data_IF_142119066528
#
_entry.id   IF_142119066528
#
_cell.length_a   1.000
_cell.length_b   1.000
_cell.length_c   1.000
_cell.angle_alpha   90.00
_cell.angle_beta   90.00
_cell.angle_gamma   90.00
#
_symmetry.space_group_name_H-M   'P 1'
#
loop_
_entity.id
_entity.type
_entity.pdbx_description
1 polymer ?
#
# COMPACT_ATOMS: atom_id res chain seq x y z
N UNK A 1 14.53 -10.63 11.95
CA UNK A 1 12.81 -10.28 12.07
C UNK A 1 12.55 -11.28 11.41
N UNK A 2 12.95 -11.96 10.25
CA UNK A 2 12.55 -12.79 8.80
C UNK A 2 11.68 -14.31 9.89
N UNK A 3 13.63 -14.58 10.17
CA UNK A 3 13.24 -15.69 11.43
C UNK A 3 11.82 -15.91 12.15
N UNK A 4 11.55 -14.52 13.15
CA UNK A 4 10.44 -14.25 13.79
C UNK A 4 9.44 -14.23 13.33
N UNK A 5 9.16 -13.58 11.96
CA UNK A 5 8.18 -13.37 11.35
C UNK A 5 7.16 -15.61 10.38
N UNK A 6 8.78 -15.93 10.29
CA UNK A 6 8.47 -16.99 9.44
C UNK A 6 7.59 -17.76 10.19
N UNK A 7 8.50 -17.95 11.54
CA UNK A 7 8.08 -18.97 12.69
C UNK A 7 6.70 -18.60 13.06
N UNK A 8 5.91 -17.55 13.04
CA UNK A 8 4.63 -17.47 13.22
C UNK A 8 4.04 -17.96 12.13
N UNK A 9 4.33 -17.19 10.85
CA UNK A 9 3.41 -17.49 9.84
C UNK A 9 3.45 -18.96 9.84
N UNK A 10 4.29 -20.09 9.69
CA UNK A 10 4.22 -21.35 9.85
C UNK A 10 3.69 -21.55 10.61
N UNK A 11 3.39 -21.22 11.71
CA UNK A 11 1.82 -21.85 12.93
C UNK A 11 0.77 -21.04 12.67
N UNK A 12 0.64 -20.82 11.01
CA UNK A 12 -1.02 -20.23 10.32
C UNK A 12 -1.12 -19.01 11.41
N UNK A 13 -0.51 -18.53 11.84
CA UNK A 13 -0.75 -16.65 11.73
C UNK A 13 -1.10 -16.09 10.88
N UNK A 14 -1.36 -14.78 10.93
CA UNK A 14 -1.25 -13.33 9.83
C UNK A 14 0.18 -12.84 10.29
N UNK A 15 0.89 -12.30 9.52
CA UNK A 15 1.77 -11.51 9.48
C UNK A 15 2.13 -10.82 8.42
N UNK A 16 2.34 -9.54 8.42
CA UNK A 16 2.64 -8.68 7.32
C UNK A 16 3.90 -8.31 7.83
N UNK A 17 4.83 -8.81 6.66
CA UNK A 17 5.89 -8.22 6.39
C UNK A 17 6.37 -6.83 5.59
N UNK A 18 7.25 -6.26 6.56
CA UNK A 18 7.35 -4.12 5.82
C UNK A 18 8.82 -4.79 5.51
N UNK A 19 9.04 -4.79 4.13
CA UNK A 19 10.20 -4.76 3.12
C UNK A 19 10.72 -3.32 2.85
N UNK A 20 12.59 -3.78 3.20
CA UNK A 20 12.96 -2.95 2.95
C UNK A 20 12.87 -1.97 1.46
N UNK A 21 12.97 -0.70 0.95
CA UNK A 21 12.92 -0.50 -0.46
C UNK A 21 14.36 0.03 -0.86
N UNK A 22 14.91 0.34 0.15
CA UNK A 22 16.88 0.39 -0.71
C UNK A 22 17.24 -0.99 -0.49
N UNK A 23 16.99 -2.29 0.31
CA UNK A 23 17.57 -3.95 0.25
C UNK A 23 16.33 -4.44 0.20
N UNK A 24 15.73 -5.09 -1.04
CA UNK A 24 14.74 -5.23 -1.36
C UNK A 24 14.75 -7.23 -0.32
N UNK A 25 15.75 -7.68 0.20
CA UNK A 25 16.10 -8.64 0.93
C UNK A 25 15.98 -8.60 2.31
N UNK A 26 15.87 -7.38 2.93
CA UNK A 26 15.58 -7.00 4.03
C UNK A 26 14.15 -6.62 4.73
N UNK A 27 14.19 -6.88 5.82
CA UNK A 27 12.82 -5.94 6.67
C UNK A 27 13.27 -4.98 7.62
N UNK A 28 12.23 -3.88 7.44
CA UNK A 28 12.33 -2.76 8.23
C UNK A 28 11.21 -3.21 9.37
N UNK A 29 10.10 -4.29 9.14
CA UNK A 29 9.97 -4.65 10.07
C UNK A 29 8.69 -6.19 9.84
N UNK A 30 8.00 -6.40 10.69
CA UNK A 30 7.08 -7.04 11.48
C UNK A 30 6.15 -6.86 12.30
N UNK A 31 4.32 -7.18 11.12
CA UNK A 31 3.72 -7.41 12.34
C UNK A 31 2.69 -8.38 12.65
N UNK A 32 2.50 -8.92 13.82
CA UNK A 32 1.77 -9.96 13.90
C UNK A 32 0.49 -9.60 14.40
N UNK A 33 -0.36 -10.03 13.00
CA UNK A 33 -1.77 -8.63 13.46
C UNK A 33 -2.62 -9.35 14.90
N UNK A 34 -2.87 -10.53 15.20
CA UNK A 34 -3.66 -11.43 15.85
C UNK A 34 -2.91 -11.56 17.44
N UNK A 35 -1.67 -10.86 17.37
CA UNK A 35 -0.70 -10.94 19.30
C UNK A 35 -0.88 -9.41 19.05
N UNK A 36 -1.15 -8.37 17.87
CA UNK A 36 -0.92 -7.06 18.46
C UNK A 36 0.30 -6.66 18.72
N UNK A 37 1.46 -6.65 17.90
CA UNK A 37 2.85 -7.03 18.42
C UNK A 37 3.54 -6.64 16.84
N UNK A 38 4.68 -5.24 17.19
CA UNK A 38 4.86 -5.04 15.64
C UNK A 38 6.59 -4.81 16.24
N UNK A 39 7.66 -5.63 15.59
CA UNK A 39 9.02 -5.82 15.84
C UNK A 39 9.37 -5.11 14.55
N UNK A 40 9.94 -3.53 15.11
CA UNK A 40 10.67 -2.56 13.80
C UNK A 40 12.00 -1.91 14.04
N UNK A 41 12.68 -1.95 12.47
CA UNK A 41 13.94 -1.53 12.87
C UNK A 41 13.87 -0.01 13.50
N UNK A 42 14.19 0.46 14.59
CA UNK A 42 14.08 1.82 15.05
C UNK A 42 15.73 2.42 14.55
N UNK A 43 16.51 1.96 14.52
CA UNK A 43 17.79 2.85 13.42
C UNK A 43 17.36 3.72 11.80
N UNK A 44 18.00 4.98 11.73
CA UNK A 44 18.11 5.89 11.07
C UNK A 44 18.07 5.27 9.16
N UNK A 45 17.18 5.84 8.53
CA UNK A 45 15.78 6.53 9.03
C UNK A 45 15.02 6.47 9.83
N UNK A 46 14.58 5.24 10.20
CA UNK A 46 13.19 4.49 10.13
C UNK A 46 13.15 4.99 12.03
N UNK A 47 13.67 5.75 12.63
CA UNK A 47 13.24 6.22 13.94
C UNK A 47 12.41 6.53 14.33
N UNK A 48 12.19 5.40 15.41
CA UNK A 48 10.46 5.48 16.05
C UNK A 48 10.87 5.79 17.88
N UNK A 49 10.41 6.96 18.31
CA UNK A 49 10.24 6.96 19.84
C UNK A 49 8.86 6.43 20.16
N UNK A 50 10.04 5.46 21.48
CA UNK A 50 8.49 4.96 21.94
C UNK A 50 8.01 6.04 23.04
N UNK A 51 6.22 5.44 22.60
CA UNK A 51 5.49 6.26 23.60
C UNK A 51 5.02 6.49 24.76
N UNK A 52 5.11 4.73 25.00
CA UNK A 52 4.93 4.23 26.28
C UNK A 52 6.10 3.38 26.90
N UNK A 53 7.31 3.69 27.07
CA UNK A 53 8.38 3.16 27.32
C UNK A 53 8.26 1.97 28.49
N UNK A 54 8.79 1.13 28.19
CA UNK A 54 8.92 0.29 29.79
C UNK A 54 7.20 -0.14 30.31
N UNK A 55 6.33 0.03 29.55
CA UNK A 55 4.47 -0.11 29.70
C UNK A 55 3.78 -0.76 28.45
N UNK A 56 4.00 -0.51 27.75
CA UNK A 56 3.65 -1.01 26.19
C UNK A 56 5.09 -1.09 25.39
N UNK A 57 5.77 -0.57 25.17
CA UNK A 57 7.20 -0.36 23.86
C UNK A 57 8.46 -0.83 24.86
N UNK A 58 8.78 -1.18 24.34
CA UNK A 58 10.41 -1.94 24.36
C UNK A 58 11.43 -1.45 23.15
N UNK A 59 12.57 -1.38 23.80
CA UNK A 59 13.69 -1.16 22.92
C UNK A 59 14.71 -2.10 22.99
N UNK A 60 14.99 -3.26 22.15
CA UNK A 60 15.85 -4.11 21.83
C UNK A 60 16.99 -3.68 21.50
N UNK A 61 17.96 -3.21 22.45
CA UNK A 61 19.10 -2.38 22.05
C UNK A 61 20.41 -3.77 21.45
N UNK A 62 20.47 -3.58 20.27
CA UNK A 62 21.61 -4.38 19.72
C UNK A 62 22.72 -4.33 19.60
N UNK A 63 22.80 -2.77 19.80
CA UNK A 63 24.61 -2.08 20.18
C UNK A 63 25.13 -2.73 21.39
N UNK A 64 24.37 -3.67 22.00
CA UNK A 64 25.44 -4.19 23.32
C UNK A 64 26.48 -5.52 22.79
N UNK A 65 25.99 -6.31 21.73
CA UNK A 65 26.68 -6.79 20.81
C UNK A 65 27.86 -6.17 20.09
N UNK A 66 28.46 -4.74 19.99
CA UNK A 66 29.20 -4.05 19.49
C UNK A 66 30.65 -4.52 19.70
N UNK A 67 31.50 -5.01 19.24
CA UNK A 67 33.11 -4.77 19.52
C UNK A 67 33.25 -3.26 19.90
N UNK A 68 33.24 -2.47 20.48
CA UNK A 68 33.25 -0.97 19.93
C UNK A 68 34.49 -0.59 20.06
N UNK A 69 35.67 -1.16 20.37
CA UNK A 69 37.26 -0.78 20.02
C UNK A 69 36.80 -1.11 18.85
N UNK A 70 36.87 -2.13 17.71
CA UNK A 70 37.17 -2.37 16.62
C UNK A 70 36.13 -1.32 16.12
N UNK A 71 35.00 -1.29 16.09
CA UNK A 71 34.44 -0.25 15.18
C UNK A 71 35.15 1.14 15.33
N UNK A 72 35.76 1.91 16.76
CA UNK A 72 36.09 2.90 16.74
C UNK A 72 37.62 3.29 16.16
N UNK A 73 38.48 2.00 16.10
CA UNK A 73 39.53 1.70 15.26
C UNK A 73 39.42 2.54 14.16
N UNK A 74 38.29 1.99 13.18
CA UNK A 74 38.15 2.08 11.91
C UNK A 74 36.67 3.70 11.94
N UNK A 75 36.80 4.64 12.63
CA UNK A 75 36.13 5.64 12.73
C UNK A 75 35.81 6.20 11.74
N UNK A 76 37.36 6.89 11.18
CA UNK A 76 37.03 7.53 9.78
C UNK A 76 36.54 6.65 8.44
N UNK A 77 36.91 4.99 8.28
CA UNK A 77 35.79 4.78 7.06
C UNK A 77 34.73 4.79 7.66
N UNK A 78 34.22 4.44 8.66
CA UNK A 78 32.84 4.52 9.25
C UNK A 78 32.33 6.01 8.47
N UNK A 79 32.37 7.06 8.84
CA UNK A 79 32.05 8.27 8.58
C UNK A 79 32.43 8.55 7.34
N UNK A 80 33.51 8.31 6.77
CA UNK A 80 33.02 8.23 4.87
C UNK A 80 32.87 7.90 4.75
N UNK A 81 32.52 6.36 4.77
CA UNK A 81 31.18 5.66 4.17
C UNK A 81 29.46 6.23 4.44
N UNK A 82 29.51 6.64 5.54
CA UNK A 82 27.92 7.23 5.68
C UNK A 82 27.92 8.56 4.64
N UNK A 83 29.23 9.59 4.91
CA UNK A 83 28.70 10.76 4.15
C UNK A 83 28.28 10.28 3.00
N UNK A 84 29.30 9.14 2.45
CA UNK A 84 29.27 8.94 0.54
C UNK A 84 27.66 8.42 0.32
N UNK A 85 27.41 7.67 1.55
CA UNK A 85 25.87 6.88 1.36
C UNK A 85 25.06 7.87 1.25
N UNK A 86 24.80 9.04 2.39
CA UNK A 86 23.66 10.38 2.03
C UNK A 86 23.87 11.07 0.89
N UNK A 87 25.34 10.84 -0.09
CA UNK A 87 25.44 11.86 -1.31
C UNK A 87 24.76 11.29 -2.06
N UNK A 88 25.11 10.06 -2.24
CA UNK A 88 24.08 9.35 -3.42
C UNK A 88 23.01 9.04 -2.66
N UNK A 89 21.99 8.96 -1.80
CA UNK A 89 20.61 9.12 -1.64
C UNK A 89 19.80 10.54 -2.27
N UNK A 90 21.10 11.09 -1.69
CA UNK A 90 20.58 12.98 -2.46
C UNK A 90 20.08 12.80 -3.35
N UNK A 91 21.17 11.82 -4.67
CA UNK A 91 21.39 11.75 -6.22
C UNK A 91 19.68 10.90 -6.59
N UNK A 92 19.29 10.29 -5.76
CA UNK A 92 18.20 8.90 -6.15
C UNK A 92 17.47 9.59 -6.00
N UNK A 93 17.14 10.54 -4.93
CA UNK A 93 16.27 11.31 -4.86
C UNK A 93 15.71 12.63 -5.64
N UNK A 94 16.60 13.16 -6.19
CA UNK A 94 16.76 14.12 -7.03
C UNK A 94 15.88 13.21 -8.54
N UNK A 95 16.90 12.60 -8.66
CA UNK A 95 15.87 11.39 -9.96
C UNK A 95 14.85 11.03 -9.70
N UNK A 96 14.30 10.40 -8.69
CA UNK A 96 13.07 10.28 -8.11
C UNK A 96 12.26 11.23 -8.17
N UNK A 97 12.65 12.59 -7.46
CA UNK A 97 11.45 13.79 -7.58
C UNK A 97 11.65 14.59 -9.35
N UNK A 98 12.63 14.34 -10.34
CA UNK A 98 12.35 14.67 -11.91
C UNK A 98 11.10 13.68 -12.37
N UNK A 99 11.62 12.25 -11.90
CA UNK A 99 10.73 11.19 -12.15
C UNK A 99 9.39 11.54 -11.90
N UNK A 100 8.68 11.20 -10.24
CA UNK A 100 7.38 12.25 -9.68
C UNK A 100 6.65 13.62 -10.33
N UNK A 101 7.94 14.89 -11.19
CA UNK A 101 7.11 15.58 -11.98
C UNK A 101 6.66 15.14 -13.45
N UNK A 102 6.99 14.17 -14.08
CA UNK A 102 6.96 13.45 -15.47
C UNK A 102 5.39 12.96 -14.74
N UNK A 103 5.53 12.37 -13.82
CA UNK A 103 4.39 11.18 -13.85
C UNK A 103 2.87 12.68 -13.46
N UNK A 104 3.20 13.12 -12.87
CA UNK A 104 2.27 14.14 -12.96
C UNK A 104 1.74 14.69 -13.83
N UNK A 105 2.52 15.32 -14.95
CA UNK A 105 2.60 15.80 -16.26
C UNK A 105 1.57 14.63 -17.17
N UNK A 106 1.99 13.32 -17.16
CA UNK A 106 1.45 12.14 -17.77
C UNK A 106 0.19 12.28 -17.02
N UNK A 107 -0.55 12.21 -16.28
CA UNK A 107 -1.32 12.14 -15.02
C UNK A 107 -2.63 13.54 -15.99
N UNK A 108 -2.32 14.49 -15.70
CA UNK A 108 -2.47 15.85 -16.63
C UNK A 108 -2.98 15.02 -18.04
N UNK A 109 -2.16 14.78 -18.78
CA UNK A 109 -2.75 14.77 -19.91
C UNK A 109 -3.31 13.40 -20.32
N UNK A 110 -3.51 12.25 -19.88
CA UNK A 110 -4.59 10.99 -19.42
C UNK A 110 -5.42 11.71 -18.96
N UNK A 111 -5.65 12.62 -18.28
CA UNK A 111 -6.95 12.69 -18.00
C UNK A 111 -7.80 13.54 -18.76
N UNK A 112 -6.84 14.47 -19.45
CA UNK A 112 -8.03 15.58 -20.53
C UNK A 112 -8.28 14.42 -21.85
N UNK A 113 -7.36 13.87 -22.11
CA UNK A 113 -7.51 12.42 -23.22
C UNK A 113 -8.76 11.90 -22.54
N UNK A 114 -9.00 10.97 -21.51
CA UNK A 114 -9.51 9.95 -20.89
C UNK A 114 -11.57 10.91 -21.15
N UNK A 115 -10.92 12.52 -21.03
CA UNK A 115 -12.52 12.89 -20.72
C UNK A 115 -13.06 12.63 -19.15
N UNK A 116 -14.13 13.35 -18.81
CA UNK A 116 -14.60 13.74 -17.87
C UNK A 116 -15.65 12.44 -17.68
N UNK A 117 -16.10 11.90 -18.90
CA UNK A 117 -17.26 11.18 -18.44
C UNK A 117 -16.83 9.81 -18.87
N UNK A 118 -15.77 9.31 -19.24
CA UNK A 118 -14.93 7.83 -18.76
C UNK A 118 -14.63 7.67 -17.16
N UNK A 119 -14.03 8.63 -16.54
CA UNK A 119 -13.64 8.90 -14.74
C UNK A 119 -15.29 8.22 -14.52
N UNK A 120 -16.18 9.55 -14.73
CA UNK A 120 -17.38 9.31 -14.17
C UNK A 120 -18.34 8.17 -14.44
N UNK A 121 -18.14 7.41 -15.20
CA UNK A 121 -18.72 5.97 -16.16
C UNK A 121 -18.01 4.64 -14.59
N UNK A 122 -16.92 5.00 -15.06
CA UNK A 122 -15.65 3.98 -14.10
C UNK A 122 -16.15 4.20 -12.58
N UNK A 123 -15.90 5.36 -12.58
CA UNK A 123 -16.45 5.73 -10.42
C UNK A 123 -17.88 4.95 -10.32
N UNK A 124 -18.82 4.79 -11.26
CA UNK A 124 -20.12 5.05 -11.39
C UNK A 124 -20.32 3.07 -11.30
N UNK A 125 -19.66 2.77 -12.15
CA UNK A 125 -19.02 1.09 -12.29
C UNK A 125 -18.83 0.58 -10.94
N UNK A 126 -17.96 1.09 -10.27
CA UNK A 126 -17.09 0.54 -8.79
C UNK A 126 -18.29 1.28 -7.83
N UNK A 127 -19.13 2.03 -7.98
CA UNK A 127 -19.98 2.36 -7.03
C UNK A 127 -21.04 1.42 -6.68
N UNK A 128 -21.54 0.91 -7.78
CA UNK A 128 -22.64 -0.47 -7.85
C UNK A 128 -21.90 -1.67 -7.70
N UNK A 129 -20.50 -1.78 -8.15
CA UNK A 129 -19.85 -3.15 -7.54
C UNK A 129 -19.61 -3.23 -6.17
N UNK A 130 -19.60 -2.11 -5.45
CA UNK A 130 -19.37 -1.89 -3.98
C UNK A 130 -20.74 -2.01 -3.24
N UNK A 131 -21.46 -1.43 -3.53
CA UNK A 131 -22.79 -1.70 -3.49
C UNK A 131 -23.21 -2.69 -2.99
N UNK A 132 -23.52 -3.91 -3.34
CA UNK A 132 -23.35 -5.68 -2.63
C UNK A 132 -22.94 -5.47 -1.32
N UNK A 133 -21.72 -5.34 -1.05
CA UNK A 133 -20.98 -5.28 -0.07
C UNK A 133 -21.47 -4.67 1.03
N UNK A 134 -21.91 -3.22 1.13
CA UNK A 134 -22.58 -2.39 2.03
C UNK A 134 -23.93 -2.90 2.11
N UNK A 135 -24.65 -3.59 1.41
CA UNK A 135 -25.85 -3.84 1.65
C UNK A 135 -25.71 -5.06 2.40
N UNK A 136 -24.57 -6.19 2.54
CA UNK A 136 -24.20 -7.24 3.21
C UNK A 136 -23.91 -6.39 5.36
N UNK A 137 -22.95 -5.80 4.86
CA UNK A 137 -22.91 -4.54 6.58
C UNK A 137 -24.34 -3.92 6.83
N UNK A 138 -24.69 -3.25 6.06
CA UNK A 138 -25.72 -3.11 6.35
C UNK A 138 -27.34 -4.08 7.06
N UNK A 139 -27.23 -5.19 6.77
CA UNK A 139 -28.00 -6.19 7.11
C UNK A 139 -27.17 -6.38 8.29
N UNK A 140 -26.32 -6.62 8.38
CA UNK A 140 -25.51 -6.84 9.98
C UNK A 140 -25.22 -5.93 11.24
N UNK A 141 -25.61 -5.16 10.34
CA UNK A 141 -25.66 -3.51 11.47
C UNK A 141 -26.77 -3.61 12.24
N UNK A 142 -28.26 -3.67 11.18
CA UNK A 142 -29.06 -4.20 11.50
C UNK A 142 -29.47 -4.73 12.36
N UNK A 143 -29.20 -6.35 12.10
CA UNK A 143 -29.22 -7.33 13.79
C UNK A 143 -28.62 -6.72 14.65
N UNK A 144 -27.35 -6.73 14.29
CA UNK A 144 -26.42 -5.57 16.02
C UNK A 144 -27.18 -5.29 16.71
N UNK A 145 -28.20 -3.64 15.71
CA UNK A 145 -28.61 -2.93 16.86
C UNK A 145 -29.76 -3.61 17.39
N UNK A 146 -30.70 -4.04 16.77
CA UNK A 146 -31.51 -5.18 17.05
C UNK A 146 -31.25 -5.54 18.81
N UNK A 147 -29.91 -6.19 18.71
CA UNK A 147 -29.42 -6.64 20.30
C UNK A 147 -28.84 -5.45 20.78
N UNK A 148 -28.28 -4.57 20.20
CA UNK A 148 -27.69 -3.40 21.38
C UNK A 148 -28.60 -2.45 20.98
N UNK A 149 -29.54 -1.47 21.74
CA UNK A 149 -29.78 -0.50 22.05
C UNK A 149 -29.08 0.82 21.92
N UNK A 150 -28.24 1.63 20.66
CA UNK A 150 -28.47 2.64 20.75
C UNK A 150 -26.96 3.34 20.20
N UNK A 151 -26.02 2.10 19.80
CA UNK A 151 -24.75 2.62 19.25
C UNK A 151 -24.60 3.29 17.81
N UNK A 152 -24.27 4.20 17.66
CA UNK A 152 -24.06 4.95 16.28
C UNK A 152 -22.87 4.33 15.87
N UNK A 153 -23.05 3.48 14.34
CA UNK A 153 -21.55 3.21 14.29
C UNK A 153 -20.56 3.62 13.71
N UNK A 154 -19.56 3.83 14.25
CA UNK A 154 -18.39 4.59 14.26
C UNK A 154 -17.89 4.64 12.92
N UNK A 155 -17.24 5.69 12.16
CA UNK A 155 -16.38 5.37 10.83
C UNK A 155 -15.40 4.26 11.41
N UNK A 156 -15.39 3.70 10.07
CA UNK A 156 -13.94 2.94 9.90
C UNK A 156 -12.75 3.27 10.08
N UNK A 157 -11.83 3.00 10.40
CA UNK A 157 -9.94 3.01 10.37
C UNK A 157 -9.57 2.80 8.91
N UNK A 158 -8.68 3.40 9.03
CA UNK A 158 -7.88 3.31 7.45
C UNK A 158 -6.46 3.14 7.97
N UNK A 159 -5.71 1.82 7.10
CA UNK A 159 -4.35 2.07 7.88
C UNK A 159 -3.82 2.69 6.21
N UNK A 160 -2.54 2.93 6.35
CA UNK A 160 -2.28 3.80 5.37
C UNK A 160 -0.61 2.35 5.15
N UNK A 161 -0.57 2.01 3.52
CA UNK A 161 0.67 1.81 3.25
C UNK A 161 0.75 1.34 1.73
N UNK A 162 2.01 0.50 1.32
CA UNK A 162 2.56 0.75 0.09
C UNK A 162 1.92 -0.87 -0.21
N UNK A 163 1.70 -1.12 -1.48
CA UNK A 163 1.80 -2.49 -2.35
C UNK A 163 2.80 -3.42 -3.22
N UNK A 164 3.90 -2.13 -3.23
CA UNK A 164 5.15 -2.13 -3.49
C UNK A 164 5.51 -1.25 -3.49
N UNK A 165 7.56 -1.27 -3.95
CA UNK A 165 8.26 -0.45 -3.98
C UNK A 165 9.55 0.32 -5.19
N UNK A 166 9.83 1.10 -4.81
CA UNK A 166 11.12 1.11 -6.30
C UNK A 166 12.35 0.76 -5.83
N UNK A 167 13.28 -0.17 -6.09
CA UNK A 167 14.15 -0.48 -5.47
C UNK A 167 15.30 -0.59 -6.13
N UNK A 168 16.54 -1.04 -6.34
CA UNK A 168 17.67 -0.92 -7.29
C UNK A 168 17.16 -2.25 -8.35
N UNK A 169 16.63 -3.23 -7.64
CA UNK A 169 16.45 -4.12 -8.70
C UNK A 169 15.31 -3.65 -9.97
N UNK A 170 14.71 -2.72 -9.51
CA UNK A 170 13.42 -2.33 -10.21
C UNK A 170 12.20 -2.30 -9.35
N UNK A 171 11.16 -2.14 -10.01
CA UNK A 171 9.76 -2.17 -9.69
C UNK A 171 9.08 -3.36 -8.49
N UNK A 172 9.43 -3.43 -7.30
CA UNK A 172 8.92 -4.86 -6.75
C UNK A 172 7.22 -4.49 -6.12
N UNK A 173 6.72 -5.81 -6.53
CA UNK A 173 4.98 -5.45 -6.42
C UNK A 173 4.65 -6.88 -5.71
N UNK A 174 3.90 -6.81 -4.29
CA UNK A 174 3.64 -7.44 -3.28
C UNK A 174 1.35 -7.76 -3.86
N UNK A 175 1.45 -7.37 -4.30
CA UNK A 175 -0.31 -7.55 -4.68
C UNK A 175 -0.99 -8.99 -4.33
N UNK A 176 -0.17 -9.92 -5.10
CA UNK A 176 -0.70 -11.32 -4.95
C UNK A 176 -0.66 -11.24 -3.02
N UNK A 177 0.14 -11.17 -2.57
CA UNK A 177 0.16 -11.46 -1.24
C UNK A 177 -0.88 -10.64 -0.79
N UNK A 178 -1.74 -9.76 -0.87
CA UNK A 178 -2.25 -8.92 -0.23
C UNK A 178 -3.59 -9.02 -0.82
N UNK A 179 -4.01 -9.51 -1.41
CA UNK A 179 -5.07 -9.98 -2.13
C UNK A 179 -5.66 -11.87 -1.94
N UNK A 180 -4.40 -12.14 -1.29
CA UNK A 180 -4.69 -13.76 -1.28
C UNK A 180 -5.67 -14.24 0.02
N UNK A 181 -6.49 -15.24 -0.47
CA UNK A 181 -7.75 -15.51 0.57
C UNK A 181 -8.52 -14.56 0.60
N UNK A 182 -8.92 -13.36 -0.49
CA UNK A 182 -10.13 -12.72 -0.55
C UNK A 182 -11.30 -13.59 -1.24
N UNK A 183 -12.58 -13.36 -0.93
CA UNK A 183 -13.61 -13.84 -1.83
C UNK A 183 -13.49 -12.88 -3.36
N UNK A 184 -13.28 -11.86 -3.20
CA UNK A 184 -13.94 -10.75 -4.07
C UNK A 184 -12.69 -9.65 -4.50
N UNK A 185 -12.22 -10.01 -5.53
CA UNK A 185 -11.46 -8.42 -6.49
C UNK A 185 -11.93 -7.90 -7.26
N UNK A 186 -11.88 -6.72 -7.42
CA UNK A 186 -12.19 -5.67 -8.60
C UNK A 186 -10.97 -5.15 -9.36
N UNK A 187 -10.88 -5.60 -10.11
CA UNK A 187 -9.84 -5.28 -10.81
C UNK A 187 -9.92 -4.05 -11.87
N UNK A 188 -9.68 -2.97 -11.65
CA UNK A 188 -9.46 -1.43 -12.02
C UNK A 188 -8.22 -1.70 -12.85
N UNK A 189 -8.31 -1.74 -14.70
CA UNK A 189 -7.52 -1.36 -15.42
C UNK A 189 -7.99 -0.06 -16.18
N UNK A 190 -6.72 0.32 -16.04
CA UNK A 190 -6.28 2.22 -16.42
C UNK A 190 -5.00 1.97 -17.19
N UNK A 191 -5.08 3.10 -17.95
CA UNK A 191 -3.88 3.99 -18.61
C UNK A 191 -2.14 3.41 -17.56
N UNK A 192 -1.30 3.52 -17.29
CA UNK A 192 -0.26 3.48 -16.28
C UNK A 192 -0.09 5.27 -16.13
N UNK A 193 0.00 5.75 -15.07
CA UNK A 193 0.27 7.52 -15.11
C UNK A 193 -1.56 7.86 -14.89
N UNK A 194 -2.17 7.14 -15.56
CA UNK A 194 -3.41 7.84 -14.90
C UNK A 194 -3.85 8.04 -13.33
N UNK A 195 -4.68 9.07 -12.92
CA UNK A 195 -4.73 9.45 -11.05
C UNK A 195 -6.51 8.80 -10.64
N UNK A 196 -6.11 7.69 -10.78
CA UNK A 196 -6.82 6.55 -10.16
C UNK A 196 -7.51 6.61 -9.25
N UNK A 197 -6.68 7.65 -8.08
CA UNK A 197 -7.45 7.73 -6.70
C UNK A 197 -8.79 9.22 -7.19
N UNK A 198 -8.70 9.69 -8.21
CA UNK A 198 -10.38 10.59 -8.42
C UNK A 198 -11.45 9.58 -8.08
N UNK A 199 -10.99 7.86 -8.89
CA UNK A 199 -12.14 6.79 -8.68
C UNK A 199 -12.01 6.79 -7.67
N UNK A 200 -11.02 6.01 -6.80
CA UNK A 200 -10.91 4.88 -5.35
C UNK A 200 -10.93 5.80 -4.21
N UNK A 201 -10.74 7.18 -4.26
CA UNK A 201 -11.09 8.20 -2.92
C UNK A 201 -12.89 8.33 -2.47
N UNK A 202 -13.62 8.21 -3.50
CA UNK A 202 -14.83 8.32 -3.04
C UNK A 202 -15.11 7.16 -2.99
N UNK A 203 -14.89 5.73 -3.19
CA UNK A 203 -15.28 4.80 -2.64
C UNK A 203 -14.68 4.27 -1.56
N UNK A 204 -13.66 4.98 -1.33
CA UNK A 204 -12.92 4.54 0.51
C UNK A 204 -13.83 5.27 1.44
N UNK A 205 -14.20 6.76 1.05
CA UNK A 205 -14.81 7.08 2.14
C UNK A 205 -16.36 6.82 2.28
N UNK A 206 -16.49 6.25 1.22
CA UNK A 206 -18.36 5.40 1.31
C UNK A 206 -18.23 4.52 2.05
N UNK A 207 -16.85 3.28 1.86
CA UNK A 207 -16.79 2.45 2.82
C UNK A 207 -16.37 3.04 4.11
N UNK A 208 -16.07 4.30 4.35
CA UNK A 208 -15.57 4.20 5.96
C UNK A 208 -16.23 4.67 6.45
N UNK A 209 -16.91 5.41 5.83
CA UNK A 209 -18.73 5.90 6.06
C UNK A 209 -19.51 5.06 6.45
N UNK A 210 -19.41 3.50 6.16
CA UNK A 210 -20.12 2.04 6.35
C UNK A 210 -19.74 1.69 7.49
N UNK A 211 -18.54 2.08 8.17
CA UNK A 211 -17.92 1.18 9.29
C UNK A 211 -16.75 0.61 9.23
N UNK A 212 -16.65 -0.04 8.16
CA UNK A 212 -15.31 -1.00 7.45
C UNK A 212 -13.99 -0.46 7.52
N UNK A 213 -13.10 -1.42 8.32
CA UNK A 213 -11.71 -0.77 8.16
C UNK A 213 -11.04 -0.84 7.08
N UNK A 214 -9.79 -0.38 6.67
CA UNK A 214 -9.31 -0.24 5.17
C UNK A 214 -8.18 -0.35 5.34
N UNK A 215 -7.16 -1.27 4.38
CA UNK A 215 -5.95 -0.98 4.26
C UNK A 215 -6.03 -0.37 2.59
N UNK A 216 -5.42 0.69 2.72
CA UNK A 216 -5.32 2.10 1.71
C UNK A 216 -3.94 1.99 1.37
N UNK A 217 -3.60 1.34 -0.02
CA UNK A 217 -1.99 1.18 -0.35
C UNK A 217 -1.91 2.54 -1.64
N UNK A 218 -0.88 3.26 -1.24
CA UNK A 218 -0.55 4.96 -1.93
C UNK A 218 0.74 4.21 -3.02
N UNK A 219 1.10 5.40 -4.23
CA UNK A 219 2.19 5.06 -5.12
C UNK A 219 3.08 5.43 -3.91
N UNK A 220 4.43 4.69 -3.98
CA UNK A 220 5.35 5.05 -3.20
C UNK A 220 6.35 6.83 -4.21
N UNK A 221 6.11 7.10 -5.59
CA UNK A 221 6.40 7.90 -6.39
C UNK A 221 5.49 9.38 -5.31
N UNK A 222 4.00 9.31 -5.13
CA UNK A 222 3.10 10.42 -4.33
C UNK A 222 2.65 9.47 -3.19
N UNK A 223 2.90 9.80 -2.29
CA UNK A 223 2.65 9.02 -0.83
C UNK A 223 1.38 9.40 -0.48
N UNK A 224 1.23 11.07 -0.90
CA UNK A 224 0.44 11.42 0.03
C UNK A 224 -0.51 12.01 -0.42
N UNK A 225 -1.42 11.38 -1.84
CA UNK A 225 -2.19 11.78 -2.99
C UNK A 225 -2.55 10.69 -3.21
N UNK A 226 -1.99 10.12 -4.08
CA UNK A 226 -1.99 9.07 -5.19
C UNK A 226 -2.68 7.44 -4.46
N UNK A 227 -3.78 7.33 -4.23
CA UNK A 227 -4.28 6.05 -3.96
C UNK A 227 -4.13 5.24 -4.76
N UNK A 228 -3.78 3.99 -4.94
CA UNK A 228 -3.54 2.82 -6.22
C UNK A 228 -4.97 1.85 -5.72
N UNK A 229 -4.59 1.45 -4.62
CA UNK A 229 -5.36 -0.09 -3.79
C UNK A 229 -6.43 0.07 -2.79
N UNK A 230 -6.99 -0.48 -2.43
CA UNK A 230 -7.88 -0.64 -1.42
C UNK A 230 -8.32 -2.29 -1.05
N UNK A 231 -7.99 -2.26 -0.01
CA UNK A 231 -8.06 -3.88 0.17
C UNK A 231 -9.19 -3.87 1.76
N UNK A 232 -10.53 -4.69 1.80
CA UNK A 232 -11.10 -4.29 3.25
C UNK A 232 -10.94 -6.11 3.81
N UNK A 233 -10.49 -6.57 4.57
CA UNK A 233 -10.28 -7.33 4.88
C UNK A 233 -11.64 -8.29 5.54
N UNK A 234 -12.04 -7.53 6.28
CA UNK A 234 -13.54 -7.55 7.33
C UNK A 234 -14.34 -8.36 6.13
N UNK A 235 -14.30 -7.89 4.96
CA UNK A 235 -15.14 -8.32 3.93
C UNK A 235 -15.16 -9.01 3.19
N UNK A 236 -13.68 -9.44 2.87
CA UNK A 236 -13.20 -10.25 1.83
C UNK A 236 -13.02 -10.00 0.33
N UNK A 237 -12.51 -8.59 0.59
CA UNK A 237 -13.20 -7.86 -0.90
C UNK A 237 -11.43 -6.68 -0.66
N UNK A 238 -11.07 -6.62 -2.11
CA UNK A 238 -10.02 -5.30 -2.87
C UNK A 238 -10.70 -4.67 -4.50
N UNK A 239 -10.45 -3.31 -4.23
CA UNK A 239 -10.24 -3.02 -5.46
C UNK A 239 -8.54 -2.45 -5.56
N UNK A 240 -8.23 -2.85 -6.97
CA UNK A 240 -6.50 -3.14 -7.31
C UNK A 240 -6.54 -2.61 -8.44
N UNK A 241 -5.85 -1.65 -8.69
CA UNK A 241 -5.54 -0.97 -9.99
C UNK A 241 -4.63 -1.69 -11.13
N UNK A 242 -5.02 -2.27 -11.79
CA UNK A 242 -4.49 -2.67 -12.73
C UNK A 242 -3.96 -2.18 -14.17
N UNK A 243 -2.02 -2.23 -14.47
CA UNK A 243 -1.61 -1.68 -15.48
C UNK A 243 0.04 -2.45 -15.82
N UNK A 244 0.69 -2.26 -16.41
CA UNK A 244 2.17 -3.04 -16.52
C UNK A 244 3.06 -3.06 -15.22
N UNK A 245 2.56 -2.05 -14.21
CA UNK A 245 3.46 -2.14 -13.01
C UNK A 245 2.62 -2.82 -12.09
N UNK A 246 1.74 -2.81 -12.11
CA UNK A 246 0.68 -3.33 -10.63
C UNK A 246 0.04 -4.75 -11.62
N UNK A 247 0.37 -5.75 -11.80
CA UNK A 247 0.30 -6.97 -12.39
C UNK A 247 -0.15 -7.74 -11.62
N UNK A 248 -1.70 -8.19 -11.21
CA UNK A 248 -2.09 -8.74 -10.78
C UNK A 248 -3.05 -10.04 -11.42
N UNK A 249 -3.31 -11.52 -11.24
CA UNK A 249 -4.25 -12.38 -11.56
C UNK A 249 -4.71 -12.75 -10.62
N UNK A 250 -6.24 -12.34 -10.14
CA UNK A 250 -7.16 -13.10 -9.77
C UNK A 250 -6.86 -14.45 -9.24
N UNK A 251 -6.96 -15.56 -8.39
CA UNK A 251 -7.42 -17.05 -8.92
C UNK A 251 -8.58 -17.18 -8.99
N UNK A 252 -8.94 -18.01 -10.12
CA UNK A 252 -10.28 -17.99 -10.74
C UNK A 252 -10.84 -19.02 -9.90
N UNK A 253 -9.93 -20.15 -9.79
CA UNK A 253 -10.56 -20.82 -8.67
C UNK A 253 -11.31 -20.28 -6.89
N UNK A 254 -10.67 -19.03 -6.56
CA UNK A 254 -10.69 -19.38 -5.58
C UNK A 254 -11.54 -17.69 -5.58
N UNK A 255 -11.36 -16.67 -6.30
CA UNK A 255 -12.09 -14.87 -6.12
C UNK A 255 -12.80 -15.11 -7.15
N UNK A 256 -13.77 -14.31 -6.98
CA UNK A 256 -14.75 -13.83 -8.35
C UNK A 256 -14.24 -12.40 -8.94
N UNK A 257 -13.69 -12.61 -9.65
CA UNK A 257 -12.65 -11.02 -10.14
C UNK A 257 -13.71 -10.38 -10.99
N UNK A 258 -13.86 -9.27 -11.18
CA UNK A 258 -15.15 -8.08 -11.38
C UNK A 258 -13.83 -6.79 -12.02
N UNK A 259 -14.27 -6.83 -13.50
CA UNK A 259 -13.17 -5.83 -14.43
C UNK A 259 -14.27 -4.71 -14.45
N UNK A 260 -13.34 -3.43 -14.29
CA UNK A 260 -13.50 -2.27 -14.81
C UNK A 260 -12.38 -1.71 -15.61
N UNK A 261 -12.81 -1.72 -16.73
CA UNK A 261 -11.38 -1.17 -17.87
C UNK A 261 -11.93 0.66 -18.28
N UNK A 262 -10.64 1.18 -18.12
CA UNK A 262 -10.64 2.85 -18.60
C UNK A 262 -9.72 2.36 -20.09
N UNK A 263 -10.48 2.34 -20.89
CA UNK A 263 -9.77 2.33 -22.45
C UNK A 263 -9.40 3.54 -22.63
N UNK A 264 -7.99 3.98 -23.44
CA UNK A 264 -7.58 5.10 -24.11
C UNK A 264 -8.20 5.15 -25.55
N UNK A 265 -8.68 6.08 -26.13
CA UNK A 265 -8.79 6.71 -27.47
C UNK A 265 -7.58 6.22 -28.24
N UNK A 266 -8.04 5.25 -29.23
CA UNK A 266 -6.93 5.04 -30.20
C UNK A 266 -5.95 5.79 -30.99
N UNK A 267 -6.74 6.79 -30.91
CA UNK A 267 -6.21 8.12 -31.86
C UNK A 267 -4.91 9.01 -30.52
N UNK A 268 -5.10 8.46 -28.95
CA UNK A 268 -4.27 9.24 -28.63
C UNK A 268 -2.82 8.28 -28.27
N UNK A 269 -3.05 7.00 -28.40
CA UNK A 269 -1.54 6.00 -28.19
C UNK A 269 -0.49 5.94 -28.71
N UNK A 270 -0.41 7.05 -30.20
CA UNK A 270 0.82 7.29 -30.59
C UNK A 270 1.31 8.82 -29.30
N UNK A 271 0.45 9.29 -29.09
CA UNK A 271 1.62 10.37 -28.45
C UNK A 271 1.54 10.34 -26.45
N UNK A 272 0.94 8.87 -26.77
CA UNK A 272 1.61 8.50 -25.15
C UNK A 272 2.55 7.78 -25.38
N UNK A 273 2.99 7.09 -26.78
CA UNK A 273 4.30 6.24 -26.22
C UNK A 273 5.66 7.54 -26.94
N UNK A 274 5.53 8.71 -27.46
CA UNK A 274 6.58 9.80 -27.26
C UNK A 274 6.49 9.81 -25.93
N UNK A 275 5.73 10.20 -25.06
CA UNK A 275 5.90 10.58 -23.77
C UNK A 275 6.04 9.70 -22.68
N UNK A 276 6.11 8.62 -22.73
CA UNK A 276 6.42 7.16 -21.81
C UNK A 276 7.98 7.27 -21.90
#
# INVERSE_FOLDING_TARGET
MKEVGNHFAEQGEDVDFLWCSSDPDSLDGIVLKKRRIALLDGTAPHVVDPQNPGAVDEILNLGEYWVSDEIRAQRGSVISCNERTSAMFQMVYGYLAAAGKRAEFLAEVLQRMLGEESVFEARRALQTKIGSVLTVRRTEAKRNRDRAMGCLQAPGSCKRAFAGAITPDGIKNELPSLIHGLEKVILLHCPEGFPVQKILEPAMERLLDAGFDLEAYYCPMDPAKKLEHIVVPDAGFAIVTCNRYHTVKADSNTQKSLNITLEVPKNVDPVLQEIR
#
